data_IF_957947267230
#
_entry.id   IF_957947267230
#
_cell.length_a   1.000
_cell.length_b   1.000
_cell.length_c   1.000
_cell.angle_alpha   90.00
_cell.angle_beta   90.00
_cell.angle_gamma   90.00
#
_symmetry.space_group_name_H-M   'P 1'
#
loop_
_entity.id
_entity.type
_entity.pdbx_description
1 polymer ?
#
# COMPACT_ATOMS: atom_id res chain seq x y z
N UNK A 1 12.79 -2.41 -10.11
CA UNK A 1 12.05 -1.75 -9.74
C UNK A 1 11.80 -0.38 -10.23
N UNK A 2 10.70 -0.21 -10.01
CA UNK A 2 10.48 1.26 -10.78
C UNK A 2 9.98 2.05 -10.14
N UNK A 3 10.05 3.23 -8.76
CA UNK A 3 10.10 3.62 -7.92
C UNK A 3 9.17 5.36 -8.94
N UNK A 4 7.80 4.78 -8.43
CA UNK A 4 6.96 5.83 -8.32
C UNK A 4 6.36 6.71 -6.86
N UNK A 5 7.12 6.87 -5.80
CA UNK A 5 7.03 7.22 -4.51
C UNK A 5 6.97 9.12 -5.07
N UNK A 6 5.88 9.74 -4.31
CA UNK A 6 5.82 11.29 -4.68
C UNK A 6 5.71 11.77 -3.23
N UNK A 7 6.64 12.66 -2.21
CA UNK A 7 6.52 13.29 -1.30
C UNK A 7 5.55 13.69 -1.34
N UNK A 8 4.51 13.28 0.08
CA UNK A 8 3.42 13.71 0.30
C UNK A 8 2.34 13.88 -0.72
N UNK A 9 2.22 13.56 -1.48
CA UNK A 9 1.47 13.61 -3.05
C UNK A 9 1.40 12.17 -3.95
N UNK A 10 1.71 11.05 -2.92
CA UNK A 10 0.90 9.77 -3.96
C UNK A 10 -0.22 9.68 -3.38
N UNK A 11 -1.10 9.97 -4.05
CA UNK A 11 -3.17 10.41 -3.34
C UNK A 11 -4.09 9.63 -4.11
N UNK A 12 -3.53 8.64 -5.02
CA UNK A 12 -4.45 7.77 -5.54
C UNK A 12 -5.15 8.59 -6.77
N UNK A 13 -4.34 9.95 -7.47
CA UNK A 13 -5.15 10.24 -8.31
C UNK A 13 -5.24 9.48 -9.69
N UNK A 14 -6.42 9.51 -10.20
CA UNK A 14 -7.49 8.88 -11.14
C UNK A 14 -6.36 8.71 -12.85
N UNK A 15 -5.82 10.53 -12.63
CA UNK A 15 -4.94 10.52 -13.78
C UNK A 15 -3.58 9.78 -13.49
N UNK A 16 -2.66 9.81 -12.62
CA UNK A 16 -1.65 9.27 -12.22
C UNK A 16 -1.48 7.63 -12.36
N UNK A 17 -2.63 6.94 -11.75
CA UNK A 17 -3.44 5.34 -11.87
C UNK A 17 -3.57 4.79 -13.32
N UNK A 18 -3.79 6.42 -14.52
CA UNK A 18 -3.85 5.82 -15.38
C UNK A 18 -2.62 5.68 -16.90
N UNK A 19 -1.37 6.60 -16.31
CA UNK A 19 -0.15 6.76 -16.84
C UNK A 19 0.58 5.37 -15.96
N UNK A 20 0.11 4.75 -14.66
CA UNK A 20 1.03 3.74 -14.31
C UNK A 20 0.53 2.40 -14.69
N UNK A 21 -0.54 2.44 -15.61
CA UNK A 21 -0.94 1.42 -16.21
C UNK A 21 -0.78 1.03 -17.36
N UNK A 22 -0.22 2.05 -17.94
CA UNK A 22 0.40 2.00 -19.63
C UNK A 22 1.79 1.67 -19.36
N UNK A 23 2.53 1.37 -17.82
CA UNK A 23 3.25 0.30 -18.02
C UNK A 23 3.74 -1.31 -18.18
N UNK A 24 4.56 -1.81 -18.51
CA UNK A 24 4.39 -3.09 -18.35
C UNK A 24 5.64 -3.79 -16.99
N UNK A 25 4.73 -3.85 -16.09
CA UNK A 25 5.15 -4.37 -14.75
C UNK A 25 4.64 -6.12 -14.31
N UNK A 26 5.84 -6.54 -13.35
CA UNK A 26 5.28 -7.62 -12.99
C UNK A 26 4.25 -7.81 -11.99
N UNK A 27 3.89 -6.87 -11.19
CA UNK A 27 3.46 -6.28 -9.81
C UNK A 27 2.94 -5.12 -9.84
N UNK A 28 2.22 -4.36 -9.41
CA UNK A 28 1.90 -3.32 -9.02
C UNK A 28 1.63 -2.92 -7.53
N UNK A 29 2.44 -2.22 -6.92
CA UNK A 29 2.15 -1.94 -5.48
C UNK A 29 1.71 -0.66 -5.21
N UNK A 30 0.59 -0.72 -4.42
CA UNK A 30 -0.20 0.57 -4.11
C UNK A 30 0.20 0.72 -2.61
N UNK A 31 1.48 1.48 -2.25
CA UNK A 31 1.90 2.20 -0.61
C UNK A 31 1.78 3.84 -0.90
N UNK A 32 0.23 3.96 -0.88
CA UNK A 32 -0.42 5.10 -0.78
C UNK A 32 -1.03 5.95 0.62
N UNK A 33 -1.16 4.63 1.43
CA UNK A 33 -1.72 5.31 2.89
C UNK A 33 -1.49 6.41 3.27
N UNK A 34 0.07 6.71 3.61
CA UNK A 34 0.80 7.79 4.71
C UNK A 34 0.69 9.10 3.72
N UNK A 35 0.20 9.01 2.59
CA UNK A 35 -0.36 10.51 2.03
C UNK A 35 -2.24 10.74 1.78
N UNK A 36 -2.32 9.91 2.18
CA UNK A 36 -4.46 9.93 1.64
C UNK A 36 -5.00 9.71 3.32
N UNK A 37 -6.45 9.95 3.14
CA UNK A 37 -7.21 9.90 4.31
C UNK A 37 -8.31 9.28 3.86
N UNK A 38 -9.18 8.62 4.93
CA UNK A 38 -10.07 7.66 4.78
C UNK A 38 -11.07 7.73 3.69
N UNK A 39 -11.72 9.39 3.29
CA UNK A 39 -12.34 9.34 2.39
C UNK A 39 -11.74 9.24 1.05
N UNK A 40 -10.55 9.81 0.91
CA UNK A 40 -9.60 9.66 -0.12
C UNK A 40 -9.63 8.03 -0.69
N UNK A 41 -9.46 7.05 0.15
CA UNK A 41 -8.90 5.73 -0.01
C UNK A 41 -10.30 5.21 0.03
N UNK A 42 -11.64 5.70 0.43
CA UNK A 42 -13.08 5.25 0.36
C UNK A 42 -13.50 5.51 -1.47
N UNK A 43 -12.95 6.53 -1.73
CA UNK A 43 -13.50 6.90 -3.02
C UNK A 43 -12.70 6.43 -4.41
N UNK A 44 -11.42 6.37 -3.94
CA UNK A 44 -10.20 6.34 -5.25
C UNK A 44 -9.78 4.78 -4.98
N UNK A 45 -9.44 3.86 -4.27
CA UNK A 45 -8.97 2.92 -4.06
C UNK A 45 -9.74 1.89 -5.16
N UNK A 46 -10.96 1.80 -5.26
CA UNK A 46 -11.55 0.85 -5.86
C UNK A 46 -11.28 1.41 -8.09
N UNK A 47 -11.91 2.41 -7.91
CA UNK A 47 -11.59 3.37 -9.15
C UNK A 47 -9.78 2.54 -9.91
N UNK A 48 -8.73 2.64 -9.17
CA UNK A 48 -7.45 2.83 -8.91
C UNK A 48 -7.25 1.05 -9.37
N UNK A 49 -7.97 0.36 -9.00
CA UNK A 49 -7.19 -1.54 -8.93
C UNK A 49 -8.67 -1.45 -10.16
N UNK A 50 -9.47 -1.28 -10.32
CA UNK A 50 -10.33 -1.38 -11.56
C UNK A 50 -9.55 -0.31 -12.80
N UNK A 51 -8.93 0.91 -12.52
CA UNK A 51 -7.78 0.75 -13.87
C UNK A 51 -6.99 -0.08 -14.30
N UNK A 52 -5.78 -0.38 -13.16
CA UNK A 52 -5.02 -0.56 -13.62
C UNK A 52 -5.78 -2.50 -14.37
N UNK A 53 -6.16 -3.23 -13.64
CA UNK A 53 -7.58 -4.36 -13.78
C UNK A 53 -7.77 -4.26 -15.37
N UNK A 54 -8.33 -3.44 -16.03
CA UNK A 54 -8.59 -2.72 -17.23
C UNK A 54 -7.52 -3.09 -18.49
N UNK A 55 -6.33 -2.43 -17.90
CA UNK A 55 -5.42 -2.66 -18.49
C UNK A 55 -4.39 -3.94 -18.50
N UNK A 56 -4.42 -4.39 -17.40
CA UNK A 56 -3.63 -5.63 -17.13
C UNK A 56 -4.46 -6.59 -16.32
N UNK A 57 -5.40 -7.59 -17.25
CA UNK A 57 -6.20 -8.32 -16.48
C UNK A 57 -5.31 -9.60 -15.29
N UNK A 58 -3.93 -10.06 -15.32
CA UNK A 58 -3.55 -10.97 -14.77
C UNK A 58 -2.71 -10.15 -13.80
N UNK A 59 -1.98 -9.29 -13.99
CA UNK A 59 -0.96 -8.92 -13.28
C UNK A 59 -1.37 -8.67 -11.91
N UNK A 60 0.11 -9.18 -10.70
CA UNK A 60 -0.75 -9.09 -9.47
C UNK A 60 -0.76 -7.22 -9.08
N UNK A 61 -1.74 -7.03 -8.14
CA UNK A 61 -2.14 -5.83 -7.70
C UNK A 61 -1.89 -5.86 -6.15
N UNK A 62 -0.57 -5.53 -5.21
CA UNK A 62 -0.79 -5.48 -4.01
C UNK A 62 -0.92 -4.40 -3.37
N UNK A 63 -1.98 -4.06 -2.38
CA UNK A 63 -2.72 -2.62 -1.73
C UNK A 63 -1.43 -2.95 -0.47
N UNK A 64 -1.55 -1.87 0.23
CA UNK A 64 -0.58 -1.89 1.33
C UNK A 64 -1.24 -0.67 2.41
N UNK A 65 -0.82 -1.11 3.61
CA UNK A 65 -1.11 0.36 4.76
C UNK A 65 -0.33 0.77 4.71
N UNK A 66 -0.32 2.09 5.32
CA UNK A 66 0.63 2.77 5.83
C UNK A 66 1.37 2.17 7.32
N UNK A 67 2.56 2.37 7.88
CA UNK A 67 3.12 2.17 9.00
C UNK A 67 2.22 3.02 9.80
N UNK A 68 2.67 2.47 11.32
CA UNK A 68 2.31 2.88 12.43
C UNK A 68 3.64 3.79 12.90
N UNK A 69 3.13 5.31 13.03
CA UNK A 69 4.00 6.15 13.35
C UNK A 69 4.85 5.49 14.84
N UNK A 70 6.17 5.92 14.51
CA UNK A 70 6.57 5.19 15.84
C UNK A 70 6.39 6.41 17.31
N UNK A 71 5.96 7.17 16.86
CA UNK A 71 5.55 8.36 17.95
C UNK A 71 3.84 8.52 18.13
N UNK A 72 2.80 7.24 17.69
CA UNK A 72 2.10 7.54 17.67
C UNK A 72 1.32 7.37 19.11
N UNK A 73 1.95 6.56 20.01
CA UNK A 73 1.13 6.53 21.21
C UNK A 73 1.16 7.89 22.04
N UNK A 74 2.14 8.98 21.14
CA UNK A 74 1.93 10.39 21.92
C UNK A 74 0.63 11.59 21.21
N UNK A 75 0.01 10.60 19.80
CA UNK A 75 -0.67 11.55 19.03
C UNK A 75 -1.80 10.57 18.39
N UNK A 76 -2.87 10.49 19.75
CA UNK A 76 -4.22 10.20 19.54
C UNK A 76 -4.83 10.32 17.97
N UNK A 77 -4.81 11.49 17.69
CA UNK A 77 -5.18 12.35 16.34
C UNK A 77 -4.64 11.59 15.47
N UNK A 78 -3.61 11.40 15.30
CA UNK A 78 -2.88 10.44 14.17
C UNK A 78 -3.13 8.93 13.97
N UNK A 79 -3.24 8.51 15.35
CA UNK A 79 -3.94 6.61 15.42
C UNK A 79 -4.86 6.45 14.63
N UNK A 80 -6.08 7.57 15.01
CA UNK A 80 -7.14 7.81 14.41
C UNK A 80 -7.43 8.01 13.09
N UNK A 81 -6.66 8.69 12.42
CA UNK A 81 -6.45 8.87 10.52
C UNK A 81 -5.61 7.77 10.76
N UNK A 82 -4.90 6.61 10.97
CA UNK A 82 -4.29 5.49 10.53
C UNK A 82 -5.12 4.71 10.93
N UNK A 83 -6.09 4.52 11.82
CA UNK A 83 -7.19 3.59 12.06
C UNK A 83 -8.05 3.58 11.10
N UNK A 84 -8.75 4.66 10.36
CA UNK A 84 -9.65 4.95 9.79
C UNK A 84 -9.40 4.57 8.19
N UNK A 85 -8.15 5.57 8.21
CA UNK A 85 -7.83 4.76 6.85
C UNK A 85 -7.25 3.63 6.13
N UNK A 86 -6.92 2.35 6.97
CA UNK A 86 -6.50 1.13 7.27
C UNK A 86 -7.90 0.29 7.10
N UNK A 87 -8.89 0.57 8.16
CA UNK A 87 -10.44 0.12 7.73
C UNK A 87 -10.96 0.55 6.41
N UNK A 88 -10.70 1.39 5.72
CA UNK A 88 -11.53 2.01 4.74
C UNK A 88 -10.55 0.93 3.67
N UNK A 89 -9.43 0.94 3.39
CA UNK A 89 -8.81 -0.11 2.54
C UNK A 89 -8.96 -1.18 2.62
N UNK A 90 -8.79 -1.99 3.80
CA UNK A 90 -9.58 -3.29 4.12
C UNK A 90 -11.04 -3.79 3.26
N UNK A 91 -12.10 -2.68 4.04
CA UNK A 91 -13.24 -2.75 3.39
C UNK A 91 -13.59 -3.09 1.72
N UNK A 92 -12.31 -1.95 1.09
CA UNK A 92 -12.43 -1.90 -0.18
C UNK A 92 -11.21 -3.16 -0.95
N UNK A 93 -10.31 -3.71 -0.20
CA UNK A 93 -10.32 -4.85 -0.37
C UNK A 93 -10.70 -6.24 -0.55
N UNK A 94 -12.12 -5.87 0.51
CA UNK A 94 -13.06 -7.08 0.89
C UNK A 94 -14.14 -7.18 -0.35
N UNK A 95 -14.39 -5.88 -0.62
CA UNK A 95 -15.60 -5.57 -1.85
C UNK A 95 -14.93 -6.09 -3.47
N UNK A 96 -13.32 -5.77 -3.42
CA UNK A 96 -13.05 -6.22 -5.05
C UNK A 96 -12.58 -7.46 -4.66
N UNK A 97 -12.62 -8.42 -3.24
CA UNK A 97 -12.31 -9.47 -3.60
C UNK A 97 -13.71 -10.30 -3.75
N UNK A 98 -14.95 -9.81 -3.13
CA UNK A 98 -16.17 -10.56 -3.57
C UNK A 98 -17.05 -10.21 -5.16
N UNK A 99 -16.46 -9.11 -5.32
CA UNK A 99 -16.53 -8.86 -6.80
C UNK A 99 -15.65 -9.53 -8.03
N UNK A 100 -14.93 -10.53 -7.33
CA UNK A 100 -13.99 -11.34 -8.07
C UNK A 100 -12.40 -10.88 -8.68
N UNK A 101 -12.57 -10.08 -8.24
CA UNK A 101 -11.13 -9.73 -8.68
C UNK A 101 -9.84 -10.38 -8.50
N UNK A 102 -8.75 -11.03 -9.28
CA UNK A 102 -8.14 -11.80 -9.15
C UNK A 102 -6.50 -11.17 -9.02
N UNK A 103 -5.88 -12.09 -8.55
CA UNK A 103 -4.65 -11.32 -7.93
C UNK A 103 -4.17 -10.09 -7.09
N UNK A 104 -5.13 -10.26 -6.32
CA UNK A 104 -5.39 -9.05 -5.59
C UNK A 104 -4.84 -9.09 -4.14
N UNK A 105 -4.16 -8.33 -3.65
CA UNK A 105 -3.14 -9.05 -2.41
C UNK A 105 -3.30 -7.92 -1.41
N UNK A 106 -3.12 -7.90 -0.09
CA UNK A 106 -3.29 -7.18 0.88
C UNK A 106 -1.75 -7.34 1.34
N UNK A 107 -1.16 -6.33 2.20
CA UNK A 107 -0.12 -6.46 3.34
C UNK A 107 -0.11 -5.36 4.00
N UNK A 108 -0.51 -5.61 5.50
CA UNK A 108 -0.90 -4.98 6.77
C UNK A 108 0.44 -4.32 7.04
N UNK A 109 -0.23 -2.99 7.83
CA UNK A 109 0.96 -1.85 8.26
C UNK A 109 1.56 -1.75 9.37
N UNK A 110 0.48 -2.70 10.22
CA UNK A 110 1.04 -2.73 11.81
C UNK A 110 2.27 -2.47 11.97
N UNK A 111 2.95 -4.12 11.70
CA UNK A 111 4.57 -4.20 12.35
C UNK A 111 5.27 -4.65 10.91
N UNK A 112 5.46 -3.13 10.16
CA UNK A 112 6.04 -2.71 8.93
C UNK A 112 7.51 -2.76 9.24
N UNK A 113 7.51 -2.19 10.12
CA UNK A 113 9.61 -1.60 10.94
C UNK A 113 9.17 -1.74 12.53
N UNK A 114 8.24 -3.14 12.87
CA UNK A 114 9.12 -3.50 14.05
C UNK A 114 7.97 -2.86 14.90
N UNK A 115 8.52 -3.43 16.39
CA UNK A 115 7.41 -2.48 17.37
C UNK A 115 8.58 -1.97 18.68
N UNK A 116 9.57 -1.70 18.62
CA UNK A 116 10.70 -1.15 19.35
C UNK A 116 11.04 0.59 19.17
N UNK A 117 10.45 1.02 17.99
CA UNK A 117 10.34 2.21 17.91
C UNK A 117 11.66 3.20 17.41
N UNK A 118 12.31 2.21 17.41
CA UNK A 118 14.08 2.82 16.60
C UNK A 118 13.70 2.87 14.83
N UNK A 119 12.92 2.79 14.45
CA UNK A 119 12.90 2.56 12.72
C UNK A 119 12.80 3.62 12.33
N UNK A 120 12.68 5.17 12.93
CA UNK A 120 12.22 5.93 11.95
C UNK A 120 13.25 7.24 12.46
N UNK A 121 13.01 7.94 11.53
CA UNK A 121 14.04 9.95 11.85
C UNK A 121 13.19 10.44 12.64
N UNK A 122 12.03 10.88 11.97
CA UNK A 122 11.28 11.51 12.81
C UNK A 122 9.69 11.41 13.15
N UNK A 123 9.97 9.83 13.52
CA UNK A 123 8.55 9.14 13.65
C UNK A 123 7.67 8.88 12.66
N UNK A 124 8.24 9.24 11.17
CA UNK A 124 7.14 8.80 9.96
C UNK A 124 8.16 8.62 8.78
N UNK A 125 9.05 8.20 8.71
CA UNK A 125 9.94 8.49 7.39
C UNK A 125 10.82 7.63 8.31
N UNK A 126 10.83 5.88 7.55
CA UNK A 126 11.88 4.76 8.13
C UNK A 126 13.69 5.44 7.88
N UNK A 127 13.85 4.92 8.94
CA UNK A 127 15.81 4.88 8.56
C UNK A 127 16.09 3.93 7.69
N UNK A 128 17.50 3.56 8.38
CA UNK A 128 18.33 2.33 7.61
C UNK A 128 17.45 0.86 8.35
N UNK A 129 17.25 0.91 9.60
CA UNK A 129 16.67 0.14 10.20
C UNK A 129 15.48 -0.17 9.85
N UNK A 130 14.48 0.65 9.51
CA UNK A 130 13.00 0.47 9.58
C UNK A 130 12.75 0.51 8.11
N UNK A 131 13.61 1.04 6.95
CA UNK A 131 13.86 0.06 5.52
C UNK A 131 14.14 -1.21 5.99
N UNK A 132 15.15 -1.43 6.02
CA UNK A 132 15.29 -3.13 6.90
C UNK A 132 14.31 -4.35 6.59
N UNK A 133 13.32 -3.44 7.52
CA UNK A 133 12.38 -4.42 8.17
C UNK A 133 11.46 -4.12 7.31
N UNK A 134 10.76 -2.81 7.08
CA UNK A 134 9.95 -2.65 5.72
C UNK A 134 10.30 -3.63 4.49
N UNK A 135 11.73 -4.13 3.68
CA UNK A 135 11.92 -4.87 3.05
C UNK A 135 11.54 -6.26 3.01
N UNK A 136 12.25 -6.76 4.59
CA UNK A 136 11.60 -7.73 4.91
C UNK A 136 10.47 -8.43 4.68
N UNK A 137 9.34 -7.58 5.39
CA UNK A 137 8.08 -7.50 5.23
C UNK A 137 7.45 -7.59 3.88
N UNK A 138 7.88 -6.69 3.05
CA UNK A 138 7.40 -6.88 1.67
C UNK A 138 7.94 -7.99 0.86
N UNK A 139 9.40 -8.75 0.81
CA UNK A 139 9.57 -9.96 0.82
C UNK A 139 8.73 -10.96 1.37
N UNK A 140 8.08 -10.90 2.40
CA UNK A 140 7.51 -11.94 2.82
C UNK A 140 6.07 -12.72 1.44
N UNK A 141 5.87 -11.46 1.02
CA UNK A 141 4.85 -11.29 0.53
C UNK A 141 5.42 -11.19 -1.21
N UNK A 142 5.85 -10.53 -1.80
CA UNK A 142 6.29 -10.44 -3.32
C UNK A 142 6.91 -11.54 -3.93
N UNK A 143 7.32 -11.86 -3.23
CA UNK A 143 8.44 -13.08 -3.12
C UNK A 143 7.12 -15.01 -3.97
N UNK A 144 6.52 -15.24 -2.82
CA UNK A 144 5.34 -16.21 -3.62
C UNK A 144 4.42 -15.54 -4.66
N UNK A 145 3.81 -14.67 -4.36
CA UNK A 145 3.47 -13.63 -5.95
C UNK A 145 4.27 -13.98 -7.22
N UNK A 146 5.69 -13.47 -7.19
CA UNK A 146 6.42 -13.18 -8.20
C UNK A 146 6.92 -14.73 -9.22
N UNK A 147 7.49 -15.82 -7.69
CA UNK A 147 7.37 -17.11 -8.68
C UNK A 147 6.09 -17.82 -8.82
N UNK A 148 5.06 -17.66 -8.82
CA UNK A 148 3.29 -17.88 -9.08
C UNK A 148 3.44 -17.49 -11.05
N UNK A 149 4.12 -16.63 -11.11
CA UNK A 149 4.38 -15.97 -12.12
C UNK A 149 5.42 -16.38 -13.23
N UNK A 150 6.18 -17.20 -12.93
CA UNK A 150 7.45 -18.25 -13.45
C UNK A 150 6.85 -19.49 -13.72
N UNK A 151 5.66 -19.76 -13.28
CA UNK A 151 5.20 -21.44 -13.94
C UNK A 151 4.09 -21.49 -14.76
#
# INVERSE_FOLDING_TARGET
>A
VINLGFSGNGRMEPEVAKLVAELDASVFIIDCLPNVTAPVVARETEPLVKTLRAAHPETPILLVEDRTYSNAYLKPDSQERHRASRQVLHEAFDRLKEEGVKNLYYLEGETLLGDDSEDTVDGSHPNDLGFFRQAAAFEKVLKPILEQQTK
#
